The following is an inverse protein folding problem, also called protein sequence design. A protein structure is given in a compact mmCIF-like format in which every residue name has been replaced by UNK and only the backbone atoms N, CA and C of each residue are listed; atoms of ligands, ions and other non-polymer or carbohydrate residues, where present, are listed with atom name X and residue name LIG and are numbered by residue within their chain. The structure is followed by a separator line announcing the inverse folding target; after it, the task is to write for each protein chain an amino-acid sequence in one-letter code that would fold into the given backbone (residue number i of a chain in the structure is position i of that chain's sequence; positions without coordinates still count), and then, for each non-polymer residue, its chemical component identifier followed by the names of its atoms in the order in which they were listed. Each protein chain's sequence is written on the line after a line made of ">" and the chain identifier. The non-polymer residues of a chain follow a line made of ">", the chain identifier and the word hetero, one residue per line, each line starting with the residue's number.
data_IF_594371906694
#
_entry.id   IF_594371906694
#
_cell.length_a   1.000
_cell.length_b   1.000
_cell.length_c   1.000
_cell.angle_alpha   90.00
_cell.angle_beta   90.00
_cell.angle_gamma   90.00
#
_symmetry.space_group_name_H-M   'P 1'
#
loop_
_entity.id
_entity.type
_entity.pdbx_description
1 polymer ?
#
# COMPACT_ATOMS: atom_id res chain seq x y z
N UNK A 1 70.09 -103.65 9.03
CA UNK A 1 69.68 -104.84 8.49
C UNK A 1 69.03 -105.76 9.26
N UNK A 2 68.28 -106.82 8.33
CA UNK A 2 67.26 -108.31 9.22
C UNK A 2 67.60 -108.73 10.42
N UNK A 3 66.53 -108.97 10.94
CA UNK A 3 65.90 -110.34 11.53
C UNK A 3 66.82 -111.02 11.80
N UNK A 4 66.11 -112.25 12.56
CA UNK A 4 66.16 -113.52 13.44
C UNK A 4 66.49 -113.79 14.56
N UNK A 5 65.02 -114.34 15.50
CA UNK A 5 64.91 -115.92 15.53
C UNK A 5 65.65 -116.96 16.75
N UNK A 6 65.12 -117.31 17.13
CA UNK A 6 65.60 -118.56 18.21
C UNK A 6 65.03 -118.65 19.90
N UNK A 7 64.11 -119.21 20.37
CA UNK A 7 64.02 -120.67 20.41
C UNK A 7 64.85 -121.05 22.44
N UNK A 8 63.57 -121.58 22.59
CA UNK A 8 63.21 -122.45 23.72
C UNK A 8 64.14 -122.93 24.62
N UNK A 9 64.52 -122.99 25.87
CA UNK A 9 64.75 -123.92 27.00
C UNK A 9 64.14 -124.08 28.71
N UNK A 10 63.89 -125.03 29.06
CA UNK A 10 63.20 -125.01 30.64
C UNK A 10 64.31 -125.62 31.50
N UNK A 11 63.84 -125.23 33.12
CA UNK A 11 64.31 -126.40 33.79
C UNK A 11 63.54 -125.38 35.02
N UNK A 12 63.12 -126.99 35.87
CA UNK A 12 61.94 -127.14 36.72
C UNK A 12 62.25 -126.86 38.53
N UNK A 13 61.81 -127.36 39.10
CA UNK A 13 61.52 -127.46 40.68
C UNK A 13 61.24 -126.85 41.54
N UNK A 14 60.00 -126.16 42.05
CA UNK A 14 59.37 -126.79 43.39
C UNK A 14 59.79 -127.14 44.55
N UNK A 15 59.11 -126.74 45.97
CA UNK A 15 57.95 -126.60 45.90
C UNK A 15 58.09 -125.95 47.47
N UNK A 16 57.40 -124.67 48.48
CA UNK A 16 56.28 -124.85 49.29
C UNK A 16 56.24 -124.30 50.55
N UNK A 17 55.44 -123.53 51.73
CA UNK A 17 54.15 -123.67 51.43
C UNK A 17 53.83 -122.18 51.24
N UNK A 18 52.46 -122.12 51.03
CA UNK A 18 51.48 -121.03 51.20
C UNK A 18 50.68 -120.94 52.67
N UNK A 19 51.16 -119.63 53.52
CA UNK A 19 50.08 -119.25 54.92
C UNK A 19 49.87 -117.12 54.54
N UNK A 20 49.08 -116.56 54.48
CA UNK A 20 47.69 -116.75 55.35
C UNK A 20 47.21 -115.45 55.38
N UNK A 21 45.45 -115.12 54.61
CA UNK A 21 45.00 -114.18 55.01
C UNK A 21 45.12 -114.10 56.55
N UNK A 22 45.47 -112.59 56.78
CA UNK A 22 45.38 -111.98 58.32
C UNK A 22 44.89 -110.45 57.39
N UNK A 23 44.25 -109.64 58.47
CA UNK A 23 44.06 -108.43 58.17
C UNK A 23 44.98 -107.25 59.12
N UNK A 24 45.24 -106.04 58.35
CA UNK A 24 46.62 -105.82 58.09
C UNK A 24 46.26 -104.36 59.66
N UNK A 25 45.40 -104.64 60.53
CA UNK A 25 45.19 -103.63 61.27
C UNK A 25 45.87 -103.83 62.88
N UNK A 26 46.84 -104.72 62.70
CA UNK A 26 47.91 -104.97 64.08
C UNK A 26 49.09 -104.05 64.46
N UNK A 27 49.13 -103.15 63.62
CA UNK A 27 50.66 -102.47 63.95
C UNK A 27 50.00 -100.93 65.10
N UNK A 28 50.33 -100.81 65.98
CA UNK A 28 50.15 -98.91 66.38
C UNK A 28 51.00 -98.04 66.11
N UNK A 29 51.77 -98.32 65.70
CA UNK A 29 53.01 -97.40 65.23
C UNK A 29 52.65 -97.00 63.51
N UNK A 30 51.52 -97.72 62.73
CA UNK A 30 51.74 -97.35 61.18
C UNK A 30 49.97 -96.44 60.94
N UNK A 31 48.80 -96.58 61.97
CA UNK A 31 47.89 -96.28 62.49
C UNK A 31 47.90 -95.02 62.42
N UNK A 32 49.04 -94.55 63.29
CA UNK A 32 49.14 -92.88 64.25
C UNK A 32 49.95 -92.12 62.45
N UNK A 33 50.96 -93.02 62.00
CA UNK A 33 51.22 -91.92 60.92
C UNK A 33 50.48 -91.85 59.27
N UNK A 34 49.62 -92.64 59.24
CA UNK A 34 48.43 -92.89 58.32
C UNK A 34 47.19 -91.53 58.65
N UNK A 35 47.08 -91.22 59.90
CA UNK A 35 46.26 -90.25 60.20
C UNK A 35 47.37 -88.77 60.34
N UNK A 36 48.36 -88.78 60.62
CA UNK A 36 49.01 -87.70 60.42
C UNK A 36 49.34 -87.06 59.25
N UNK A 37 49.60 -88.39 58.36
CA UNK A 37 49.50 -88.14 56.67
C UNK A 37 48.00 -87.40 55.85
N UNK A 38 47.02 -88.28 56.82
CA UNK A 38 45.70 -87.49 56.44
C UNK A 38 45.39 -86.20 56.69
N UNK A 39 45.95 -86.06 57.96
CA UNK A 39 45.89 -84.67 58.58
C UNK A 39 46.11 -83.40 58.04
N UNK A 40 47.53 -83.94 57.66
CA UNK A 40 48.43 -82.88 56.68
C UNK A 40 48.12 -82.76 55.29
N UNK A 41 47.60 -84.03 54.71
CA UNK A 41 46.90 -83.75 53.45
C UNK A 41 45.58 -83.15 53.90
N UNK A 42 44.62 -83.28 53.92
CA UNK A 42 43.50 -82.04 54.58
C UNK A 42 43.79 -80.35 55.28
N UNK A 43 44.85 -80.60 55.44
CA UNK A 43 45.19 -79.53 55.88
C UNK A 43 45.83 -78.71 54.66
N UNK A 44 46.86 -79.55 53.44
CA UNK A 44 47.03 -78.67 52.45
C UNK A 44 45.86 -78.94 51.49
N UNK A 45 44.96 -79.81 51.69
CA UNK A 45 43.67 -79.36 50.71
C UNK A 45 42.96 -78.47 50.94
N UNK A 46 42.94 -78.26 52.11
CA UNK A 46 42.47 -76.68 53.17
C UNK A 46 42.60 -75.88 52.38
N UNK A 47 44.39 -75.07 52.63
CA UNK A 47 45.22 -74.42 52.38
C UNK A 47 45.37 -74.03 50.65
N UNK A 48 45.00 -75.20 49.81
CA UNK A 48 44.76 -75.15 48.65
C UNK A 48 43.60 -74.42 47.76
N UNK A 49 42.57 -75.18 48.76
CA UNK A 49 41.26 -74.14 48.42
C UNK A 49 40.82 -73.01 48.77
N UNK A 50 41.48 -72.48 49.96
CA UNK A 50 42.22 -71.23 50.79
C UNK A 50 42.87 -70.20 49.05
N UNK A 51 44.25 -70.97 48.86
CA UNK A 51 45.19 -70.31 47.82
C UNK A 51 43.98 -69.95 46.25
N UNK A 52 43.54 -71.02 46.26
CA UNK A 52 42.65 -71.05 44.92
C UNK A 52 41.74 -69.94 44.99
N UNK A 53 40.65 -70.01 45.78
CA UNK A 53 39.72 -69.03 46.02
C UNK A 53 40.39 -67.75 46.13
N UNK A 54 41.08 -67.44 46.89
CA UNK A 54 42.13 -66.15 46.97
C UNK A 54 42.23 -65.43 45.26
N UNK A 55 42.96 -66.90 44.65
CA UNK A 55 43.26 -66.26 43.14
C UNK A 55 42.18 -66.51 42.32
N UNK A 56 41.32 -66.98 42.61
CA UNK A 56 39.81 -66.94 41.57
C UNK A 56 39.07 -65.31 41.78
N UNK A 57 38.93 -65.38 43.23
CA UNK A 57 38.55 -63.96 43.38
C UNK A 57 39.45 -62.51 43.47
N UNK A 58 40.64 -62.47 43.53
CA UNK A 58 41.25 -61.70 42.90
C UNK A 58 41.37 -61.67 41.27
N UNK A 59 41.20 -62.60 40.66
CA UNK A 59 41.13 -62.36 38.92
C UNK A 59 39.46 -61.71 38.32
N UNK A 60 38.71 -62.43 39.14
CA UNK A 60 37.24 -61.84 39.18
C UNK A 60 36.90 -60.41 39.28
N UNK A 61 37.57 -60.15 40.50
CA UNK A 61 37.75 -58.81 40.86
C UNK A 61 38.38 -57.95 40.03
N UNK A 62 39.52 -58.31 39.50
CA UNK A 62 40.67 -57.62 38.28
C UNK A 62 39.46 -57.61 37.19
N UNK A 63 39.27 -58.79 36.61
CA UNK A 63 38.56 -58.18 35.42
C UNK A 63 37.46 -57.24 35.25
N UNK A 64 36.46 -57.46 36.79
CA UNK A 64 35.44 -56.92 37.04
C UNK A 64 36.31 -54.88 37.03
N UNK A 65 36.90 -54.93 37.85
CA UNK A 65 37.04 -53.56 37.49
C UNK A 65 37.86 -53.32 35.97
N UNK A 66 38.65 -53.95 35.89
CA UNK A 66 38.92 -53.47 34.31
C UNK A 66 37.75 -53.10 33.27
N UNK A 67 36.43 -54.02 33.05
CA UNK A 67 35.26 -54.00 32.73
C UNK A 67 34.58 -52.85 33.15
N UNK A 68 34.46 -52.65 34.48
CA UNK A 68 33.69 -51.25 34.80
C UNK A 68 35.16 -50.08 34.45
N UNK A 69 36.26 -49.86 34.28
CA UNK A 69 37.19 -48.91 34.03
C UNK A 69 36.82 -48.44 32.07
N UNK A 70 36.92 -49.65 31.57
CA UNK A 70 36.43 -49.67 29.84
C UNK A 70 34.71 -49.06 29.79
N UNK A 71 34.05 -49.03 30.51
CA UNK A 71 32.23 -48.95 30.45
C UNK A 71 32.48 -47.30 31.24
N UNK A 72 33.11 -46.78 32.01
CA UNK A 72 33.69 -45.42 32.23
C UNK A 72 34.15 -44.71 31.77
N UNK A 73 35.19 -44.93 30.85
CA UNK A 73 35.74 -44.64 29.86
C UNK A 73 35.19 -44.48 28.62
N UNK A 74 34.23 -45.29 28.01
CA UNK A 74 33.39 -45.26 26.88
C UNK A 74 32.16 -44.64 27.23
N UNK A 75 31.34 -44.66 28.75
CA UNK A 75 30.45 -43.75 28.77
C UNK A 75 30.61 -42.07 28.31
N UNK A 76 32.02 -42.02 29.59
CA UNK A 76 32.62 -40.61 29.27
C UNK A 76 33.04 -39.88 27.88
N UNK A 77 33.58 -40.86 27.10
CA UNK A 77 33.31 -40.33 25.74
C UNK A 77 32.38 -39.96 25.39
N UNK A 78 31.22 -40.87 25.02
CA UNK A 78 29.76 -40.23 24.71
C UNK A 78 29.47 -38.94 25.13
N UNK A 79 29.53 -38.96 26.32
CA UNK A 79 29.40 -37.62 27.11
C UNK A 79 29.77 -36.50 26.29
N UNK A 80 31.54 -36.68 25.92
CA UNK A 80 32.09 -35.20 24.91
C UNK A 80 31.91 -35.43 24.42
N UNK A 81 31.55 -36.48 22.82
CA UNK A 81 30.30 -36.37 21.10
C UNK A 81 29.43 -36.11 21.70
N UNK A 82 28.38 -36.10 22.69
CA UNK A 82 27.53 -35.01 22.68
C UNK A 82 27.38 -33.68 23.28
N UNK A 83 28.09 -33.97 23.80
CA UNK A 83 28.59 -32.37 24.38
C UNK A 83 29.16 -31.69 23.28
N UNK A 84 29.99 -31.81 22.09
CA UNK A 84 30.61 -31.52 21.10
C UNK A 84 29.31 -30.91 20.24
N UNK A 85 28.86 -32.38 19.94
CA UNK A 85 27.28 -31.74 19.07
C UNK A 85 26.78 -31.36 19.22
N UNK A 86 25.79 -31.24 20.79
CA UNK A 86 25.67 -29.89 21.05
C UNK A 86 25.86 -28.68 20.98
N UNK A 87 26.77 -28.24 21.50
CA UNK A 87 27.53 -27.08 21.42
C UNK A 87 27.68 -26.72 19.87
N UNK A 88 28.17 -27.69 18.89
CA UNK A 88 28.33 -26.94 17.51
C UNK A 88 26.67 -26.66 17.08
N UNK A 89 25.30 -27.65 17.43
CA UNK A 89 24.15 -27.71 17.05
C UNK A 89 23.55 -26.07 17.35
N UNK A 90 24.15 -25.57 18.75
CA UNK A 90 23.79 -24.64 19.58
C UNK A 90 24.54 -23.31 19.07
N UNK A 91 25.72 -23.16 18.24
CA UNK A 91 26.75 -22.64 17.72
C UNK A 91 25.94 -22.27 16.48
N UNK A 92 25.76 -23.29 15.60
CA UNK A 92 24.80 -22.84 14.36
C UNK A 92 23.33 -22.64 14.01
N UNK A 93 22.76 -22.56 15.95
CA UNK A 93 21.25 -22.29 16.17
C UNK A 93 20.96 -21.01 16.09
N UNK A 94 22.22 -20.25 16.81
CA UNK A 94 22.50 -18.99 17.62
C UNK A 94 22.96 -18.32 16.26
N UNK A 95 23.37 -18.78 15.53
CA UNK A 95 23.84 -17.69 14.18
C UNK A 95 23.01 -17.27 13.30
N UNK A 96 21.90 -18.38 13.12
CA UNK A 96 20.57 -18.72 12.09
C UNK A 96 20.02 -18.00 13.18
N UNK A 97 19.48 -17.76 13.90
CA UNK A 97 18.48 -17.21 15.00
C UNK A 97 18.62 -15.47 14.87
N UNK A 98 20.06 -15.26 14.99
CA UNK A 98 20.42 -13.65 15.23
C UNK A 98 20.45 -13.26 13.63
N UNK A 99 20.98 -14.50 12.34
CA UNK A 99 20.48 -13.74 11.14
C UNK A 99 19.18 -13.42 10.74
N UNK A 100 18.22 -14.54 11.35
CA UNK A 100 17.29 -14.70 10.83
C UNK A 100 16.23 -13.04 11.47
N UNK A 101 16.25 -13.13 12.85
CA UNK A 101 15.95 -11.54 13.53
C UNK A 101 16.45 -10.29 12.75
N UNK A 102 17.63 -10.41 11.71
CA UNK A 102 18.09 -9.14 11.50
C UNK A 102 17.80 -9.15 10.35
N UNK A 103 17.27 -10.39 9.11
CA UNK A 103 16.81 -9.89 8.00
C UNK A 103 15.49 -10.00 8.00
N UNK A 104 14.55 -10.32 9.15
CA UNK A 104 13.34 -10.19 8.94
C UNK A 104 12.99 -8.41 9.50
N UNK A 105 13.64 -7.81 10.70
CA UNK A 105 13.85 -6.74 10.66
C UNK A 105 14.12 -5.80 9.75
N UNK A 106 15.45 -6.41 9.11
CA UNK A 106 15.41 -5.15 8.23
C UNK A 106 14.56 -5.25 6.75
N UNK A 107 13.65 -6.81 6.59
CA UNK A 107 12.77 -6.60 5.83
C UNK A 107 11.37 -5.49 5.88
N UNK A 108 11.09 -5.50 7.90
CA UNK A 108 9.57 -5.02 8.54
C UNK A 108 10.11 -3.74 7.85
N UNK A 109 11.33 -3.22 8.41
CA UNK A 109 11.91 -1.57 8.08
C UNK A 109 11.64 -0.73 6.74
N UNK A 110 12.27 -1.81 5.50
CA UNK A 110 12.23 -1.67 4.37
C UNK A 110 10.58 -1.45 3.81
N UNK A 111 9.97 -2.82 4.70
CA UNK A 111 8.43 -2.18 4.07
C UNK A 111 8.09 -1.36 4.70
N UNK A 112 7.88 -1.13 5.75
CA UNK A 112 7.30 0.21 6.58
C UNK A 112 7.89 1.64 5.52
N UNK A 113 9.19 1.91 5.37
CA UNK A 113 9.63 2.75 4.67
C UNK A 113 8.75 3.05 3.17
N UNK A 114 9.03 1.94 2.33
CA UNK A 114 7.99 1.70 1.51
C UNK A 114 6.49 2.37 1.17
N UNK A 115 5.80 1.43 2.30
CA UNK A 115 4.64 2.18 2.75
C UNK A 115 4.52 3.91 3.11
N UNK A 116 5.07 4.22 3.76
CA UNK A 116 5.51 5.43 4.41
C UNK A 116 5.77 6.52 3.15
N UNK A 117 6.67 6.54 2.25
CA UNK A 117 6.69 6.92 1.17
C UNK A 117 5.40 6.62 0.42
N UNK A 118 4.51 5.82 -0.25
CA UNK A 118 4.01 5.62 -1.26
C UNK A 118 2.52 6.86 -0.28
N UNK A 119 2.45 6.44 0.93
CA UNK A 119 1.69 7.03 1.41
C UNK A 119 1.88 9.24 1.25
N UNK A 120 3.30 9.20 1.93
CA UNK A 120 3.40 10.44 1.20
C UNK A 120 3.39 10.78 0.52
N UNK A 121 3.64 10.03 -0.76
CA UNK A 121 3.58 10.59 -2.17
C UNK A 121 1.79 10.45 -2.41
N UNK A 122 1.07 9.96 -2.20
CA UNK A 122 -0.15 9.81 -1.72
C UNK A 122 -0.71 11.31 -1.50
N UNK A 123 -0.49 11.40 -0.35
CA UNK A 123 -0.69 12.65 0.72
C UNK A 123 -0.38 14.12 -0.09
N UNK A 124 1.09 14.14 -0.68
CA UNK A 124 1.35 15.47 -1.67
C UNK A 124 0.35 15.27 -2.85
N UNK A 125 0.33 14.30 -3.61
CA UNK A 125 -0.96 14.61 -4.75
C UNK A 125 -2.43 14.85 -4.37
N UNK A 126 -2.75 14.61 -2.84
CA UNK A 126 -3.90 14.94 -2.73
C UNK A 126 -4.01 16.35 -2.15
N UNK A 127 -3.08 17.11 -1.79
CA UNK A 127 -2.95 18.20 -1.47
C UNK A 127 -2.87 19.52 -2.53
N UNK A 128 -2.01 18.86 -3.83
CA UNK A 128 -1.60 19.69 -4.52
C UNK A 128 -3.50 19.75 -5.53
N UNK A 129 -4.11 18.47 -5.69
CA UNK A 129 -5.86 18.48 -5.97
C UNK A 129 -6.33 19.07 -5.20
N UNK A 130 -6.72 19.46 -3.92
CA UNK A 130 -7.16 20.25 -2.90
C UNK A 130 -7.10 21.73 -2.98
N UNK A 131 -5.34 21.94 -3.31
CA UNK A 131 -5.50 23.35 -3.39
C UNK A 131 -5.76 23.96 -5.15
N UNK A 132 -6.00 22.98 -5.75
CA UNK A 132 -6.16 23.40 -7.57
C UNK A 132 -7.46 23.50 -6.98
N UNK A 133 -8.12 22.36 -6.69
CA UNK A 133 -10.02 22.61 -6.65
C UNK A 133 -10.37 23.72 -5.16
N UNK A 134 -9.85 24.02 -4.49
CA UNK A 134 -9.92 25.36 -3.71
C UNK A 134 -9.68 26.57 -4.58
N UNK A 135 -8.51 26.87 -5.41
CA UNK A 135 -8.50 27.98 -6.32
C UNK A 135 -9.40 28.03 -7.28
N UNK A 136 -10.37 27.24 -7.97
CA UNK A 136 -11.06 27.22 -9.30
C UNK A 136 -12.53 27.25 -8.73
N UNK A 137 -12.66 26.70 -6.70
CA UNK A 137 -14.09 27.03 -6.13
C UNK A 137 -14.08 28.77 -5.63
N UNK A 138 -12.97 29.42 -4.96
CA UNK A 138 -12.54 30.82 -5.19
C UNK A 138 -12.69 31.73 -6.52
N UNK A 139 -12.20 31.74 -7.37
CA UNK A 139 -12.85 31.86 -8.47
C UNK A 139 -14.51 31.92 -9.30
N UNK A 140 -14.59 30.57 -9.43
CA UNK A 140 -16.16 30.99 -10.10
C UNK A 140 -17.20 31.13 -8.64
N UNK A 141 -16.83 31.38 -7.14
CA UNK A 141 -17.36 32.00 -6.57
C UNK A 141 -17.29 33.31 -6.72
N UNK A 142 -16.27 34.19 -7.02
CA UNK A 142 -15.76 35.55 -7.46
C UNK A 142 -16.65 35.43 -8.65
N UNK A 143 -16.44 34.56 -9.73
CA UNK A 143 -17.58 34.84 -10.94
C UNK A 143 -19.24 35.05 -10.63
N UNK A 144 -19.36 34.11 -9.62
CA UNK A 144 -21.18 34.57 -9.77
C UNK A 144 -21.50 35.82 -8.08
N UNK A 145 -20.49 36.17 -7.85
CA UNK A 145 -20.60 37.25 -6.92
C UNK A 145 -20.95 38.60 -7.96
N UNK A 146 -19.78 38.79 -9.01
CA UNK A 146 -20.12 39.50 -10.24
C UNK A 146 -21.41 39.74 -10.95
N UNK A 147 -21.73 37.97 -11.39
CA UNK A 147 -22.92 38.10 -11.82
C UNK A 147 -24.19 38.03 -11.15
N UNK A 148 -24.14 38.26 -10.17
CA UNK A 148 -25.35 38.48 -9.02
C UNK A 148 -25.27 40.06 -9.00
N UNK A 149 -24.29 40.48 -8.63
CA UNK A 149 -24.05 41.93 -8.46
C UNK A 149 -24.40 42.67 -10.22
N UNK A 150 -24.40 42.12 -10.84
CA UNK A 150 -25.39 42.92 -11.98
C UNK A 150 -26.21 42.72 -12.20
N UNK A 151 -26.81 41.32 -12.05
CA UNK A 151 -28.20 41.02 -11.82
C UNK A 151 -29.58 41.94 -10.73
N UNK A 152 -28.46 42.04 -9.63
CA UNK A 152 -28.88 43.42 -8.92
C UNK A 152 -29.13 44.71 -9.15
N UNK A 153 -27.75 44.85 -9.92
CA UNK A 153 -28.27 46.44 -10.90
C UNK A 153 -29.30 45.84 -11.99
N UNK A 154 -29.63 45.22 -12.81
CA UNK A 154 -30.40 45.22 -13.88
C UNK A 154 -31.91 45.12 -12.85
N UNK A 155 -32.43 44.36 -12.11
CA UNK A 155 -33.49 44.09 -11.06
C UNK A 155 -33.54 46.06 -10.28
N UNK A 156 -32.34 46.57 -9.97
CA UNK A 156 -32.89 48.21 -9.96
C UNK A 156 -33.02 49.43 -11.07
N UNK A 157 -32.18 48.73 -12.15
CA UNK A 157 -32.88 49.71 -13.39
C UNK A 157 -34.49 49.69 -13.93
N UNK A 158 -34.78 48.22 -13.80
CA UNK A 158 -36.49 48.20 -13.75
C UNK A 158 -36.89 48.66 -12.16
N UNK A 159 -37.11 48.65 -11.50
CA UNK A 159 -37.64 49.25 -10.10
C UNK A 159 -37.38 51.01 -9.89
N UNK A 160 -36.42 51.35 -10.83
CA UNK A 160 -36.08 53.30 -10.74
C UNK A 160 -37.07 53.92 -11.81
N UNK A 161 -37.83 55.09 -11.36
CA UNK A 161 -38.51 56.01 -12.02
C UNK A 161 -38.38 56.83 -13.60
N UNK A 162 -36.86 57.48 -12.97
CA UNK A 162 -36.42 57.95 -13.44
C UNK A 162 -35.66 57.81 -14.62
N UNK A 163 -35.46 58.72 -16.04
CA UNK A 163 -34.53 57.60 -16.97
C UNK A 163 -32.98 58.33 -16.07
N UNK A 164 -32.80 59.79 -15.70
CA UNK A 164 -31.59 59.95 -15.43
C UNK A 164 -30.53 58.80 -14.02
N UNK A 165 -31.79 58.31 -13.05
CA UNK A 165 -31.23 57.40 -12.55
C UNK A 165 -30.92 55.56 -13.13
N UNK A 166 -31.67 55.49 -14.27
CA UNK A 166 -31.55 53.97 -14.94
C UNK A 166 -30.22 54.19 -15.72
N UNK A 167 -30.02 55.50 -16.17
CA UNK A 167 -28.50 55.69 -17.02
C UNK A 167 -27.72 55.44 -16.22
N UNK A 168 -28.00 56.26 -14.51
CA UNK A 168 -26.31 55.82 -13.41
C UNK A 168 -26.52 54.11 -13.63
N UNK A 169 -27.24 53.81 -12.95
CA UNK A 169 -27.41 52.34 -12.68
C UNK A 169 -26.59 51.44 -14.09
N UNK A 170 -26.98 51.95 -15.00
CA UNK A 170 -26.29 51.50 -16.51
C UNK A 170 -24.90 51.77 -16.54
N UNK A 171 -24.39 52.59 -16.06
CA UNK A 171 -22.78 53.12 -15.60
C UNK A 171 -22.28 52.73 -14.48
N UNK A 172 -23.10 51.88 -13.54
CA UNK A 172 -22.84 50.87 -12.92
C UNK A 172 -21.86 49.78 -13.55
N UNK A 173 -22.99 49.31 -14.17
CA UNK A 173 -23.44 47.42 -14.70
C UNK A 173 -22.01 47.58 -15.66
N UNK A 174 -21.93 48.93 -16.82
CA UNK A 174 -21.04 49.19 -17.78
C UNK A 174 -19.21 49.79 -17.08
N UNK A 175 -19.42 49.58 -15.41
CA UNK A 175 -17.63 49.75 -14.94
C UNK A 175 -17.42 48.54 -14.70
N UNK A 176 -18.55 47.57 -14.30
CA UNK A 176 -18.12 46.06 -14.37
C UNK A 176 -18.01 45.46 -15.76
N UNK A 177 -18.80 45.34 -16.37
CA UNK A 177 -18.82 44.76 -17.91
C UNK A 177 -18.91 46.16 -18.82
N UNK A 178 -17.55 46.63 -19.24
CA UNK A 178 -17.50 47.97 -19.99
C UNK A 178 -17.72 47.08 -21.59
N UNK A 179 -17.90 46.49 -21.91
CA UNK A 179 -18.67 45.63 -23.22
C UNK A 179 -20.20 44.86 -23.41
N UNK A 180 -21.15 45.45 -22.02
CA UNK A 180 -22.30 44.67 -21.86
C UNK A 180 -23.32 45.65 -23.20
N UNK A 181 -23.44 45.10 -24.46
CA UNK A 181 -24.06 45.82 -25.78
C UNK A 181 -25.51 45.94 -24.85
N UNK A 182 -26.16 45.20 -24.31
CA UNK A 182 -27.37 45.42 -23.75
C UNK A 182 -27.52 46.47 -22.68
N UNK A 183 -26.78 46.54 -21.93
CA UNK A 183 -26.35 47.84 -20.71
C UNK A 183 -26.21 49.13 -22.18
N UNK A 184 -25.73 49.02 -22.71
CA UNK A 184 -25.30 50.01 -23.32
C UNK A 184 -26.67 50.85 -24.59
N UNK A 185 -27.16 49.69 -24.74
CA UNK A 185 -28.37 49.72 -25.50
C UNK A 185 -29.67 50.59 -24.55
N UNK A 186 -30.20 49.60 -23.39
CA UNK A 186 -30.85 49.88 -22.65
C UNK A 186 -30.82 51.74 -21.64
N UNK A 187 -29.19 51.94 -21.75
CA UNK A 187 -28.85 53.49 -21.60
C UNK A 187 -29.12 54.08 -22.71
N UNK A 188 -29.19 53.96 -24.21
CA UNK A 188 -29.70 54.50 -24.99
C UNK A 188 -31.09 55.20 -24.88
N UNK A 189 -31.99 54.04 -25.04
CA UNK A 189 -33.33 54.03 -24.54
C UNK A 189 -33.74 54.84 -23.44
N UNK A 190 -33.29 55.01 -22.23
CA UNK A 190 -33.19 55.77 -20.90
C UNK A 190 -32.86 57.03 -21.27
N UNK A 191 -31.94 57.50 -22.16
CA UNK A 191 -31.31 58.72 -22.96
C UNK A 191 -32.40 59.09 -23.72
N UNK A 192 -33.03 58.64 -24.91
CA UNK A 192 -34.34 59.16 -25.56
C UNK A 192 -35.31 59.17 -25.00
N UNK A 193 -35.90 59.05 -23.84
CA UNK A 193 -36.36 59.27 -22.76
C UNK A 193 -36.70 60.62 -22.58
N UNK A 194 -35.07 60.91 -22.03
CA UNK A 194 -34.42 62.36 -21.91
C UNK A 194 -34.19 63.23 -22.70
N UNK A 195 -35.06 62.82 -23.78
CA UNK A 195 -35.15 63.67 -25.21
C UNK A 195 -33.58 64.51 -25.83
N UNK A 196 -32.90 63.60 -25.33
CA UNK A 196 -30.89 63.59 -25.73
C UNK A 196 -30.74 62.61 -26.87
N UNK A 197 -31.11 63.28 -28.03
CA UNK A 197 -31.33 62.23 -28.79
C UNK A 197 -29.89 61.87 -29.87
N UNK A 198 -29.02 63.08 -29.64
CA UNK A 198 -27.47 63.10 -30.13
C UNK A 198 -26.78 62.10 -29.53
N UNK A 199 -27.02 62.19 -28.49
CA UNK A 199 -26.16 60.73 -27.15
C UNK A 199 -26.99 59.86 -27.02
N UNK A 200 -27.98 59.35 -27.13
CA UNK A 200 -28.33 58.01 -27.59
C UNK A 200 -27.78 57.15 -29.12
N UNK A 201 -27.59 58.38 -30.18
CA UNK A 201 -27.42 58.07 -31.26
C UNK A 201 -25.64 57.70 -31.17
N UNK A 202 -24.78 58.07 -30.42
CA UNK A 202 -23.55 57.84 -29.95
C UNK A 202 -23.55 56.77 -29.25
N UNK A 203 -23.92 56.26 -28.23
CA UNK A 203 -24.62 54.93 -27.67
C UNK A 203 -24.77 53.54 -28.58
N UNK A 204 -25.90 54.04 -29.46
CA UNK A 204 -26.21 52.93 -30.26
C UNK A 204 -25.27 52.83 -31.18
N UNK A 205 -24.71 53.77 -32.09
CA UNK A 205 -23.15 53.44 -32.74
C UNK A 205 -22.21 53.20 -32.56
N UNK A 206 -21.97 53.16 -31.08
CA UNK A 206 -20.76 52.02 -30.01
C UNK A 206 -21.00 50.52 -30.52
N UNK A 207 -22.69 50.15 -29.79
CA UNK A 207 -23.08 49.16 -29.78
C UNK A 207 -23.02 48.71 -31.54
N UNK A 208 -23.10 49.13 -32.32
CA UNK A 208 -23.49 48.79 -33.76
C UNK A 208 -21.72 48.58 -34.48
N UNK A 209 -20.97 49.62 -33.65
CA UNK A 209 -19.32 49.33 -33.76
C UNK A 209 -19.13 47.75 -33.49
N UNK A 210 -18.97 46.94 -32.64
CA UNK A 210 -19.05 45.72 -31.75
C UNK A 210 -20.32 44.53 -32.61
N UNK A 211 -21.34 44.63 -32.52
CA UNK A 211 -22.23 44.11 -33.41
C UNK A 211 -23.03 44.93 -34.18
N UNK A 212 -22.61 44.58 -35.47
CA UNK A 212 -23.62 45.97 -36.56
C UNK A 212 -24.79 45.59 -36.74
N UNK A 213 -25.12 44.25 -36.70
CA UNK A 213 -26.53 43.38 -36.91
C UNK A 213 -27.31 43.54 -35.66
N UNK A 214 -27.04 44.63 -34.66
CA UNK A 214 -27.71 44.12 -33.25
C UNK A 214 -28.97 45.09 -33.54
N UNK A 215 -30.06 44.60 -34.09
CA UNK A 215 -31.64 44.59 -33.93
C UNK A 215 -32.05 45.62 -33.05
N UNK A 216 -31.93 45.66 -31.84
CA UNK A 216 -32.27 46.85 -30.79
C UNK A 216 -31.80 48.41 -31.07
N UNK A 217 -30.29 48.01 -31.13
CA UNK A 217 -29.37 49.47 -31.35
C UNK A 217 -29.85 50.08 -32.72
N UNK A 218 -29.83 49.11 -33.70
CA UNK A 218 -30.58 49.82 -34.92
C UNK A 218 -31.79 50.37 -34.82
N UNK A 219 -32.89 49.69 -33.99
CA UNK A 219 -34.23 50.57 -33.53
C UNK A 219 -33.59 51.27 -33.35
N UNK A 220 -33.42 51.47 -31.81
CA UNK A 220 -33.24 52.55 -31.02
C UNK A 220 -32.49 54.15 -31.83
N UNK A 221 -31.47 53.28 -32.41
CA UNK A 221 -30.91 54.50 -33.53
C UNK A 221 -31.80 55.54 -34.65
N UNK A 222 -32.66 54.20 -34.91
CA UNK A 222 -33.78 54.84 -36.04
C UNK A 222 -35.00 55.92 -35.41
N UNK A 223 -35.41 55.52 -34.18
CA UNK A 223 -35.84 56.44 -33.47
C UNK A 223 -35.64 57.73 -33.18
N UNK A 224 -34.05 57.70 -32.80
CA UNK A 224 -33.32 58.55 -32.79
C UNK A 224 -33.35 59.43 -34.04
N UNK A 225 -32.95 59.27 -35.19
CA UNK A 225 -33.23 59.60 -36.00
C UNK A 225 -34.11 60.59 -37.10
N UNK A 226 -35.34 59.94 -36.57
CA UNK A 226 -36.77 60.21 -36.91
C UNK A 226 -37.27 61.58 -36.23
N UNK A 227 -36.64 61.23 -34.78
CA UNK A 227 -37.17 62.71 -33.93
C UNK A 227 -36.26 63.91 -34.03
N UNK A 228 -34.84 63.43 -34.68
CA UNK A 228 -33.92 64.32 -35.43
C UNK A 228 -34.56 65.15 -36.81
N UNK A 229 -35.41 64.39 -37.43
CA UNK A 229 -35.69 64.50 -38.91
C UNK A 229 -34.48 64.12 -39.93
N UNK A 230 -34.31 63.43 -39.96
CA UNK A 230 -33.06 62.66 -40.10
C UNK A 230 -33.69 61.61 -41.05
N UNK A 231 -34.66 61.50 -41.94
CA UNK A 231 -35.45 60.15 -42.36
C UNK A 231 -35.02 59.34 -42.98
N UNK A 232 -34.04 59.57 -44.01
CA UNK A 232 -33.63 58.63 -44.99
C UNK A 232 -32.67 57.78 -43.92
N UNK A 233 -31.63 58.28 -43.43
CA UNK A 233 -30.99 57.14 -42.00
C UNK A 233 -32.13 56.33 -41.32
N UNK A 234 -33.15 57.11 -40.91
CA UNK A 234 -34.00 55.92 -39.96
C UNK A 234 -34.77 55.33 -40.75
N UNK A 235 -35.00 55.14 -42.31
CA UNK A 235 -35.47 54.41 -43.19
C UNK A 235 -34.49 53.45 -43.35
N UNK A 236 -33.02 53.61 -43.50
CA UNK A 236 -31.87 52.55 -43.88
C UNK A 236 -32.18 52.00 -42.51
N UNK A 237 -31.86 52.11 -41.39
CA UNK A 237 -32.06 51.48 -39.77
C UNK A 237 -32.90 50.69 -39.87
N UNK A 238 -34.24 51.38 -39.88
CA UNK A 238 -35.79 50.53 -40.06
C UNK A 238 -35.56 49.30 -40.84
N UNK A 239 -35.04 49.41 -42.40
CA UNK A 239 -35.31 48.39 -42.95
C UNK A 239 -34.56 46.94 -42.53
N UNK A 240 -32.83 47.34 -42.01
CA UNK A 240 -31.98 46.78 -41.83
C UNK A 240 -32.79 46.12 -40.16
N UNK A 241 -33.12 46.37 -39.39
CA UNK A 241 -33.69 46.17 -38.38
C UNK A 241 -34.86 44.97 -38.39
N UNK A 242 -35.79 45.08 -39.73
CA UNK A 242 -36.60 44.45 -39.70
C UNK A 242 -35.79 43.16 -40.65
N UNK A 243 -35.02 43.04 -41.41
CA UNK A 243 -34.52 42.42 -42.21
C UNK A 243 -33.57 41.22 -40.94
N UNK A 244 -33.16 41.63 -39.87
CA UNK A 244 -32.22 41.04 -39.22
C UNK A 244 -33.75 40.00 -38.28
N UNK A 245 -34.70 40.74 -37.57
CA UNK A 245 -35.66 40.57 -37.12
C UNK A 245 -37.06 41.09 -37.68
N UNK A 246 -38.17 40.28 -38.70
CA UNK A 246 -39.45 40.08 -38.95
C UNK A 246 -40.16 40.92 -37.69
N UNK A 247 -40.33 40.50 -36.59
CA UNK A 247 -41.07 40.69 -35.49
C UNK A 247 -40.91 42.45 -34.78
N UNK A 248 -39.78 42.77 -35.68
CA UNK A 248 -39.43 44.11 -35.08
C UNK A 248 -40.80 45.46 -36.36
N UNK A 249 -40.96 44.87 -36.99
CA UNK A 249 -42.48 45.50 -37.92
C UNK A 249 -43.28 46.13 -36.54
N UNK A 250 -44.18 44.95 -35.81
CA UNK A 250 -45.08 45.22 -35.28
C UNK A 250 -44.52 46.57 -34.53
N UNK A 251 -43.44 46.37 -33.76
CA UNK A 251 -42.69 47.37 -33.06
C UNK A 251 -42.77 48.89 -33.43
N UNK A 252 -42.57 48.99 -35.06
CA UNK A 252 -41.92 49.77 -35.45
C UNK A 252 -43.43 51.02 -35.80
N UNK A 253 -44.44 49.54 -35.74
CA UNK A 253 -45.69 50.29 -36.17
C UNK A 253 -46.12 50.82 -35.28
N UNK A 254 -46.28 50.15 -33.68
CA UNK A 254 -46.93 50.59 -32.47
C UNK A 254 -45.56 51.90 -32.03
N UNK A 255 -44.48 52.27 -32.52
CA UNK A 255 -43.74 53.44 -31.62
C UNK A 255 -44.10 54.71 -32.16
N UNK A 256 -43.68 55.29 -31.24
CA UNK A 256 -44.79 57.02 -31.80
C UNK A 256 -43.40 57.72 -32.42
N UNK A 257 -42.19 57.51 -31.98
CA UNK A 257 -41.07 57.84 -32.20
C UNK A 257 -41.34 58.38 -34.24
N UNK A 258 -41.92 56.99 -35.13
CA UNK A 258 -42.08 57.33 -36.32
C UNK A 258 -43.66 57.50 -37.19
N UNK A 259 -44.20 58.46 -35.92
CA UNK A 259 -44.94 59.77 -36.41
C UNK A 259 -44.84 60.30 -37.82
N UNK A 260 -43.36 61.01 -37.51
CA UNK A 260 -42.87 61.54 -38.61
C UNK A 260 -42.82 61.15 -39.85
N UNK A 261 -42.53 59.83 -40.05
CA UNK A 261 -42.35 59.24 -41.24
C UNK A 261 -43.77 58.18 -41.69
N UNK A 262 -45.08 58.64 -41.22
CA UNK A 262 -45.64 58.28 -41.35
C UNK A 262 -46.60 58.96 -42.71
N UNK A 263 -46.78 58.49 -43.90
CA UNK A 263 -46.93 58.99 -45.41
C UNK A 263 -45.38 59.02 -46.38
N UNK A 264 -44.41 58.93 -45.56
CA UNK A 264 -43.39 58.51 -46.69
C UNK A 264 -43.99 56.71 -47.15
N UNK A 265 -43.73 56.79 -48.57
CA UNK A 265 -43.71 55.95 -49.76
C UNK A 265 -42.90 54.34 -49.00
N UNK A 266 -41.74 54.72 -48.92
CA UNK A 266 -40.81 54.03 -48.21
C UNK A 266 -41.41 53.27 -47.06
N UNK A 267 -41.37 54.13 -46.56
CA UNK A 267 -41.57 53.60 -44.92
C UNK A 267 -42.78 52.64 -44.94
N UNK A 268 -44.23 52.90 -45.90
CA UNK A 268 -44.96 52.59 -45.78
C UNK A 268 -44.82 51.23 -46.67
N UNK A 269 -44.01 50.98 -47.78
CA UNK A 269 -43.20 49.84 -48.63
C UNK A 269 -42.89 48.82 -47.43
N UNK A 270 -42.04 49.12 -46.30
CA UNK A 270 -41.26 48.63 -45.71
C UNK A 270 -42.02 48.05 -44.46
N UNK A 271 -43.20 48.69 -44.12
CA UNK A 271 -44.33 47.93 -42.90
C UNK A 271 -45.08 47.03 -43.55
N UNK A 272 -45.68 47.28 -44.91
CA UNK A 272 -46.92 46.47 -45.69
C UNK A 272 -46.33 45.48 -46.12
N UNK A 273 -44.70 45.19 -46.49
CA UNK A 273 -44.23 43.90 -47.13
C UNK A 273 -43.76 43.13 -46.40
N UNK A 274 -44.63 42.18 -45.88
CA UNK A 274 -44.49 41.12 -44.34
C UNK A 274 -45.12 39.96 -45.54
#
# INVERSE_FOLDING_TARGET
>A
MMILIGSVAWAQEEREPLYSESPILDRPLVERYILDELRALRQDQQDLERRLTIQITDRELSVADRSLSYSNVTVTYFFYVIAGVASLVALIGWQSLREVKHNTREMADKSINKIAQEYERKFVALEQDLKRKSRIITENNREIEVINEIHNLWLRSQSVQTAEQRIDVYDEILKIRPGDLEALTYKADAVMEMQEYHWAMSLCNRVLELDNDNGPALYQRACAYARLGAEDQALEDIQRAIEISPSMRDLILEEPDFESLYGNKNFNALINHG
#
